data_IF_924912178775
#
_entry.id   IF_924912178775
#
_cell.length_a   1.000
_cell.length_b   1.000
_cell.length_c   1.000
_cell.angle_alpha   90.00
_cell.angle_beta   90.00
_cell.angle_gamma   90.00
#
_symmetry.space_group_name_H-M   'P 1'
#
loop_
_entity.id
_entity.type
_entity.pdbx_description
1 polymer ?
#
# COMPACT_ATOMS: atom_id res chain seq x y z
N UNK A 1 -1.23 18.05 20.11
CA UNK A 1 -0.81 18.68 18.54
C UNK A 1 -0.77 17.92 17.49
N UNK A 2 -1.57 17.36 16.50
CA UNK A 2 -1.81 16.62 15.41
C UNK A 2 -0.54 17.06 14.53
N UNK A 3 1.14 16.65 14.10
CA UNK A 3 2.03 16.42 13.61
C UNK A 3 1.66 16.35 12.23
N UNK A 4 0.66 17.23 11.16
CA UNK A 4 0.43 16.65 9.91
C UNK A 4 1.45 16.00 9.31
N UNK A 5 1.22 14.50 8.94
CA UNK A 5 1.68 14.07 8.05
C UNK A 5 1.49 14.22 6.58
N UNK A 6 1.56 15.75 5.91
CA UNK A 6 0.80 15.80 4.78
C UNK A 6 -0.60 15.44 4.20
N UNK A 7 -0.85 13.82 4.26
CA UNK A 7 -2.31 14.16 4.23
C UNK A 7 -3.19 13.41 5.63
N UNK A 8 -4.02 12.68 5.41
CA UNK A 8 -5.05 12.33 5.93
C UNK A 8 -5.93 11.31 5.86
N UNK A 9 -6.59 9.77 6.62
CA UNK A 9 -7.63 8.69 6.51
C UNK A 9 -8.20 8.43 7.66
N UNK A 10 -8.99 7.97 7.85
CA UNK A 10 -10.53 8.05 8.41
C UNK A 10 -9.69 5.49 8.79
N UNK A 11 -9.62 5.87 10.08
CA UNK A 11 -9.58 4.16 10.01
C UNK A 11 -11.27 3.16 9.76
N UNK A 12 -11.62 2.12 9.16
CA UNK A 12 -12.66 1.37 9.59
C UNK A 12 -12.95 0.93 10.67
N UNK A 13 -14.26 0.93 11.07
CA UNK A 13 -14.77 0.40 12.54
C UNK A 13 -14.33 -1.16 12.74
N UNK A 14 -13.17 -1.17 13.13
CA UNK A 14 -12.80 -2.97 13.40
C UNK A 14 -13.25 -3.85 14.59
N UNK A 15 -13.92 -4.67 14.52
CA UNK A 15 -14.13 -5.91 14.99
C UNK A 15 -12.78 -6.29 16.02
N UNK A 16 -12.40 -5.74 17.13
CA UNK A 16 -11.26 -6.31 17.89
C UNK A 16 -11.25 -7.51 18.02
N UNK A 17 -9.75 -8.49 18.18
CA UNK A 17 -9.67 -9.42 18.99
C UNK A 17 -9.08 -9.61 20.41
N UNK A 18 -7.94 -8.30 20.33
CA UNK A 18 -6.93 -8.09 21.77
C UNK A 18 -7.10 -6.41 22.03
N UNK A 19 -8.25 -5.56 21.65
CA UNK A 19 -8.62 -4.45 22.60
C UNK A 19 -7.21 -3.00 21.76
N UNK A 20 -6.63 -3.44 20.81
CA UNK A 20 -6.04 -2.96 19.89
C UNK A 20 -6.56 -1.77 19.05
N UNK A 21 -6.51 -0.28 18.77
CA UNK A 21 -6.97 0.74 18.77
C UNK A 21 -6.37 0.68 17.29
N UNK A 22 -7.04 0.57 15.96
CA UNK A 22 -6.55 0.93 14.97
C UNK A 22 -6.79 2.81 14.56
N UNK A 23 -4.99 3.05 14.70
CA UNK A 23 -4.98 4.23 13.92
C UNK A 23 -3.61 4.51 13.37
N UNK A 24 -3.50 5.28 12.14
CA UNK A 24 -2.55 6.00 11.70
C UNK A 24 -1.80 6.46 12.31
N UNK A 25 -0.80 5.84 12.39
CA UNK A 25 0.94 6.81 13.38
C UNK A 25 1.22 7.49 12.46
N UNK A 26 2.13 8.74 12.87
CA UNK A 26 2.99 9.30 11.69
C UNK A 26 4.16 9.78 11.91
N UNK A 27 5.08 9.34 11.05
CA UNK A 27 6.90 9.34 11.98
C UNK A 27 7.23 11.00 10.66
N UNK A 28 7.50 11.94 11.04
CA UNK A 28 8.17 13.18 10.26
C UNK A 28 7.27 14.29 9.99
N UNK A 29 7.66 14.90 9.36
CA UNK A 29 7.20 15.81 8.74
C UNK A 29 7.55 16.38 7.13
N UNK A 30 6.66 16.57 6.04
CA UNK A 30 7.06 16.64 5.01
C UNK A 30 7.54 18.13 3.92
N UNK A 31 7.33 18.79 4.99
CA UNK A 31 7.56 20.05 4.82
C UNK A 31 8.84 20.82 4.80
N UNK A 32 9.48 19.84 4.80
CA UNK A 32 11.47 20.07 4.77
C UNK A 32 12.30 19.68 3.62
N UNK A 33 11.57 19.17 2.51
CA UNK A 33 12.00 18.29 1.77
C UNK A 33 12.24 17.07 2.23
N UNK A 34 11.99 16.46 2.99
CA UNK A 34 12.04 15.16 3.38
C UNK A 34 10.70 14.34 3.47
N UNK A 35 10.79 13.15 3.82
CA UNK A 35 9.71 12.60 3.74
C UNK A 35 9.32 11.87 4.78
N UNK A 36 7.71 12.10 4.92
CA UNK A 36 6.92 11.35 6.23
C UNK A 36 6.38 9.83 5.97
N UNK A 37 7.10 8.89 7.28
CA UNK A 37 5.93 7.96 6.78
C UNK A 37 4.98 7.91 7.91
N UNK A 38 3.86 7.52 7.07
CA UNK A 38 1.90 7.02 7.67
C UNK A 38 2.22 6.13 7.73
N UNK A 39 2.05 4.98 9.09
CA UNK A 39 1.83 3.76 9.00
C UNK A 39 0.62 3.58 10.00
N UNK A 40 0.04 2.56 9.47
CA UNK A 40 -1.07 1.55 10.32
C UNK A 40 -0.55 -0.30 10.12
N UNK A 41 -0.30 -0.31 11.75
CA UNK A 41 -0.13 -1.29 12.02
C UNK A 41 -1.39 -2.39 12.46
N UNK A 42 -1.86 -3.52 11.78
CA UNK A 42 -3.04 -4.23 12.12
C UNK A 42 -2.97 -5.61 11.98
N UNK A 43 -1.37 -5.92 13.04
CA UNK A 43 -0.91 -7.18 13.09
C UNK A 43 -1.73 -7.88 14.22
N UNK A 44 -2.32 -9.01 14.10
CA UNK A 44 -2.78 -10.30 15.01
C UNK A 44 -1.93 -11.24 15.04
N UNK A 45 -0.86 -11.42 16.02
CA UNK A 45 -0.60 -12.16 16.23
C UNK A 45 0.66 -12.03 17.52
N UNK A 46 0.23 -12.95 19.07
CA UNK A 46 1.07 -12.58 19.96
C UNK A 46 2.55 -13.76 19.80
N UNK A 47 2.39 -14.15 19.37
CA UNK A 47 3.61 -15.28 18.78
C UNK A 47 3.89 -15.22 17.96
N UNK A 48 4.29 -14.25 17.20
CA UNK A 48 5.05 -14.63 15.24
C UNK A 48 5.46 -13.49 15.41
N UNK A 49 6.46 -13.75 14.64
CA UNK A 49 7.62 -12.94 13.99
C UNK A 49 7.04 -12.07 12.69
N UNK A 50 7.42 -10.52 12.80
CA UNK A 50 7.21 -9.94 11.33
C UNK A 50 7.02 -10.81 9.71
N UNK A 51 5.70 -10.75 9.30
CA UNK A 51 5.69 -11.55 8.23
C UNK A 51 4.91 -10.08 7.22
N UNK A 52 5.74 -9.96 6.04
CA UNK A 52 5.20 -8.64 4.88
C UNK A 52 4.11 -8.62 4.70
N UNK A 53 2.76 -8.40 5.45
CA UNK A 53 1.82 -8.36 5.20
C UNK A 53 1.58 -7.21 6.62
N UNK A 54 1.99 -7.03 7.57
CA UNK A 54 1.88 -6.45 8.51
C UNK A 54 0.93 -5.04 8.75
N UNK A 55 1.54 -4.36 7.41
CA UNK A 55 1.65 -2.74 7.94
C UNK A 55 1.23 -2.16 6.49
N UNK A 56 0.56 -1.07 6.93
CA UNK A 56 0.23 -0.22 5.68
C UNK A 56 1.31 0.79 5.99
N UNK A 57 2.32 1.34 5.30
CA UNK A 57 3.11 2.70 5.39
C UNK A 57 2.97 3.05 4.34
N UNK A 58 2.21 4.35 4.04
CA UNK A 58 2.68 5.78 3.06
C UNK A 58 3.93 6.21 3.38
N UNK A 59 4.68 6.53 2.28
CA UNK A 59 6.02 7.07 2.36
C UNK A 59 5.11 8.37 1.87
N UNK A 60 5.08 9.71 2.38
CA UNK A 60 4.71 10.94 2.03
C UNK A 60 5.59 11.86 1.30
N UNK A 61 5.76 12.60 0.39
CA UNK A 61 6.74 13.39 -0.24
C UNK A 61 6.38 14.53 -0.57
N UNK A 62 6.87 16.15 -0.42
CA UNK A 62 6.14 17.12 -0.95
C UNK A 62 6.61 17.38 -2.19
N UNK A 63 6.49 16.15 -2.93
CA UNK A 63 6.89 16.32 -4.38
C UNK A 63 5.45 15.80 -5.39
N UNK A 64 5.23 16.48 -6.34
CA UNK A 64 3.23 16.54 -7.15
C UNK A 64 4.00 15.09 -8.20
N UNK A 65 2.32 14.37 -7.81
CA UNK A 65 2.86 12.52 -8.66
C UNK A 65 3.09 12.46 -10.01
N UNK A 66 2.95 13.45 -10.99
CA UNK A 66 3.48 13.70 -12.33
C UNK A 66 5.03 13.39 -12.00
N UNK A 67 5.48 14.43 -11.21
CA UNK A 67 7.09 14.51 -11.26
C UNK A 67 7.48 13.32 -10.65
N UNK A 68 6.76 12.50 -9.76
CA UNK A 68 7.43 11.38 -9.06
C UNK A 68 7.31 10.70 -9.91
N UNK A 69 6.17 10.16 -10.42
CA UNK A 69 6.30 9.28 -11.50
C UNK A 69 7.04 9.39 -13.06
N UNK A 70 7.67 10.71 -13.15
CA UNK A 70 8.77 10.69 -14.36
C UNK A 70 10.13 10.61 -13.73
N UNK A 71 10.14 10.97 -12.06
CA UNK A 71 11.49 10.25 -11.42
C UNK A 71 11.78 9.06 -11.54
N UNK A 72 12.76 8.37 -12.39
CA UNK A 72 13.52 6.73 -12.29
C UNK A 72 13.51 6.42 -10.60
N UNK A 73 14.36 7.25 -10.20
CA UNK A 73 14.59 6.72 -8.65
C UNK A 73 13.72 7.10 -7.83
N UNK A 74 13.30 6.36 -6.80
CA UNK A 74 12.80 6.02 -5.80
C UNK A 74 10.79 6.17 -5.43
N UNK A 75 10.68 6.09 -7.32
CA UNK A 75 9.57 5.64 -7.41
C UNK A 75 8.72 4.29 -7.43
N UNK A 76 7.78 4.01 -6.64
CA UNK A 76 7.15 2.80 -7.08
C UNK A 76 6.22 2.32 -8.47
N UNK A 77 5.51 3.93 -8.72
CA UNK A 77 5.69 3.85 -10.17
C UNK A 77 5.87 4.75 -11.38
N UNK A 78 6.51 4.17 -12.70
CA UNK A 78 6.83 5.09 -13.49
C UNK A 78 6.30 5.38 -14.71
N UNK A 79 6.17 6.38 -15.28
CA UNK A 79 5.36 7.05 -16.26
C UNK A 79 6.68 7.03 -17.63
N UNK A 80 6.57 6.05 -18.70
CA UNK A 80 7.55 6.20 -19.72
C UNK A 80 6.78 7.21 -20.23
N UNK A 81 7.76 8.53 -21.31
CA UNK A 81 6.96 9.20 -22.00
C UNK A 81 6.70 8.60 -23.41
N UNK A 82 5.31 9.07 -23.70
CA UNK A 82 4.34 8.36 -24.68
C UNK A 82 3.42 7.47 -24.17
N UNK A 83 3.42 6.49 -22.86
CA UNK A 83 2.24 5.88 -22.07
C UNK A 83 1.37 6.56 -21.43
N UNK A 84 -0.26 5.50 -21.50
CA UNK A 84 -0.90 6.44 -20.84
C UNK A 84 -1.02 6.05 -19.44
N UNK A 85 -0.37 5.11 -19.20
CA UNK A 85 -0.45 4.01 -18.05
C UNK A 85 0.81 3.94 -17.18
N UNK A 86 1.30 3.90 -16.23
CA UNK A 86 2.59 3.94 -15.64
C UNK A 86 2.76 2.61 -15.56
N UNK A 87 3.59 1.88 -15.53
CA UNK A 87 3.96 0.82 -15.06
C UNK A 87 4.73 0.26 -13.43
N UNK A 88 4.99 -0.19 -12.73
CA UNK A 88 5.34 -1.03 -11.71
C UNK A 88 6.65 -0.62 -11.98
N UNK A 89 7.32 -0.03 -10.99
CA UNK A 89 8.77 -0.32 -10.73
C UNK A 89 9.63 -1.31 -10.17
N UNK A 90 10.58 -1.95 -11.16
CA UNK A 90 11.11 -3.39 -11.13
C UNK A 90 11.80 -3.70 -9.98
N UNK A 91 12.24 -2.31 -8.98
CA UNK A 91 12.69 -2.45 -7.45
C UNK A 91 11.15 -2.55 -5.98
N UNK A 92 10.28 -2.10 -6.98
CA UNK A 92 8.81 -2.39 -5.78
C UNK A 92 8.32 -3.33 -6.08
N UNK A 93 8.49 -3.85 -7.63
CA UNK A 93 7.56 -5.75 -7.35
C UNK A 93 8.41 -6.73 -7.03
N UNK A 94 6.83 -7.52 -6.28
CA UNK A 94 7.57 -8.56 -5.14
C UNK A 94 8.27 -9.69 -6.80
N UNK A 95 9.34 -9.93 -6.43
CA UNK A 95 10.21 -10.65 -6.88
C UNK A 95 9.71 -12.05 -7.42
N UNK A 96 9.13 -12.48 -5.62
CA UNK A 96 8.53 -14.05 -6.25
C UNK A 96 7.90 -14.44 -5.05
N UNK A 97 7.10 -15.56 -4.51
CA UNK A 97 6.79 -15.79 -3.46
C UNK A 97 8.11 -16.49 -2.16
N UNK A 98 7.79 -16.47 -1.24
CA UNK A 98 8.26 -17.37 -0.18
C UNK A 98 8.51 -18.46 -0.49
N UNK A 99 7.92 -19.33 -1.43
CA UNK A 99 8.19 -20.83 -1.91
C UNK A 99 8.85 -20.21 -3.84
N UNK A 100 9.20 -19.28 -3.68
CA UNK A 100 9.85 -18.99 -5.49
C UNK A 100 9.29 -19.23 -6.54
N UNK A 101 8.44 -18.77 -6.51
CA UNK A 101 6.70 -18.73 -7.21
C UNK A 101 7.06 -17.31 -7.44
N UNK A 102 6.94 -16.88 -9.24
CA UNK A 102 7.37 -15.91 -9.25
C UNK A 102 5.84 -14.93 -9.84
N UNK A 103 6.17 -14.16 -10.10
CA UNK A 103 4.74 -12.86 -10.13
C UNK A 103 4.98 -13.08 -11.85
N UNK A 104 3.60 -13.51 -11.85
CA UNK A 104 2.98 -13.80 -13.75
C UNK A 104 2.50 -13.15 -14.50
N UNK A 105 2.05 -11.90 -13.47
CA UNK A 105 1.20 -10.64 -14.13
C UNK A 105 1.16 -9.78 -12.99
N UNK A 106 0.89 -8.54 -13.80
CA UNK A 106 0.39 -7.17 -12.77
C UNK A 106 -0.24 -6.49 -13.79
N UNK A 107 -1.29 -5.96 -12.47
CA UNK A 107 -2.30 -5.33 -13.44
C UNK A 107 -2.64 -3.73 -12.79
N UNK A 108 -2.61 -2.86 -13.23
CA UNK A 108 -2.26 -1.15 -12.79
C UNK A 108 -3.45 -1.10 -13.26
N UNK A 109 -3.72 -0.17 -12.60
CA UNK A 109 -5.46 0.63 -12.54
C UNK A 109 -5.44 1.87 -12.04
N UNK A 110 -6.17 2.79 -12.69
CA UNK A 110 -6.21 4.16 -12.15
C UNK A 110 -7.25 4.07 -10.52
N UNK A 111 -6.76 5.32 -9.77
CA UNK A 111 -7.61 5.53 -8.40
C UNK A 111 -7.86 7.18 -8.75
N UNK A 112 -8.77 7.11 -7.91
CA UNK A 112 -8.99 8.62 -7.70
C UNK A 112 -10.00 8.83 -6.04
N UNK A 113 -9.38 10.29 -5.89
CA UNK A 113 -10.35 10.37 -4.91
C UNK A 113 -10.54 12.27 -5.04
N UNK A 114 -11.00 12.71 -3.67
CA UNK A 114 -11.60 14.03 -3.75
C UNK A 114 -10.76 14.96 -4.34
N UNK A 115 -9.01 15.11 -3.94
CA UNK A 115 -8.22 15.74 -4.49
C UNK A 115 -7.14 15.49 -4.74
N UNK A 116 -6.89 14.45 -5.15
CA UNK A 116 -5.92 13.58 -5.42
C UNK A 116 -5.90 12.19 -6.39
N UNK A 117 -5.63 11.73 -7.31
CA UNK A 117 -5.43 10.51 -8.13
C UNK A 117 -4.39 9.97 -8.13
N UNK A 118 -4.22 8.81 -9.26
CA UNK A 118 -3.05 8.25 -8.84
C UNK A 118 -3.17 6.55 -9.49
N UNK A 119 -2.71 5.44 -9.04
CA UNK A 119 -2.77 4.28 -9.20
C UNK A 119 -2.65 2.98 -8.25
N UNK A 120 -3.02 1.83 -8.48
CA UNK A 120 -2.99 0.48 -7.63
C UNK A 120 -2.42 -0.44 -8.53
N UNK A 121 -1.83 -1.08 -8.34
CA UNK A 121 -0.90 -2.30 -8.91
C UNK A 121 -1.36 -3.65 -8.16
N UNK A 122 -1.64 -4.58 -8.99
CA UNK A 122 -2.19 -6.31 -8.33
C UNK A 122 -0.89 -6.59 -8.89
N UNK A 123 -0.40 -7.48 -8.31
CA UNK A 123 0.48 -8.80 -8.82
C UNK A 123 -0.22 -9.95 -8.52
N UNK A 124 0.28 -10.94 -9.44
CA UNK A 124 -0.39 -12.18 -9.22
C UNK A 124 0.92 -13.32 -9.10
N UNK A 125 1.11 -14.54 -8.12
CA UNK A 125 2.10 -15.29 -8.52
C UNK A 125 1.55 -16.28 -8.87
N UNK A 126 2.76 -17.25 -9.25
CA UNK A 126 2.66 -18.41 -10.02
C UNK A 126 1.56 -19.27 -8.86
N UNK A 127 1.27 -20.75 -9.41
CA UNK A 127 0.73 -21.40 -8.41
C UNK A 127 1.85 -22.34 -7.96
N UNK A 128 2.25 -22.34 -6.47
CA UNK A 128 3.18 -23.19 -5.84
C UNK A 128 3.62 -24.46 -6.65
N UNK A 129 4.62 -24.47 -6.59
CA UNK A 129 5.26 -26.14 -7.46
C UNK A 129 5.61 -26.91 -6.38
N UNK A 130 5.68 -28.48 -6.44
CA UNK A 130 5.96 -29.28 -5.66
C UNK A 130 5.37 -29.38 -4.17
N UNK A 131 5.60 -29.41 -2.98
CA UNK A 131 5.20 -29.73 -1.74
C UNK A 131 5.28 -28.43 -1.20
N UNK A 132 6.02 -27.38 -1.47
CA UNK A 132 6.28 -26.25 -0.75
C UNK A 132 4.72 -25.17 -0.38
N UNK A 133 4.54 -25.09 0.97
CA UNK A 133 3.16 -24.41 1.01
C UNK A 133 3.96 -22.78 1.32
N UNK A 134 3.31 -21.81 0.44
CA UNK A 134 3.40 -20.34 0.64
C UNK A 134 2.79 -20.08 2.08
N UNK A 135 3.26 -19.06 2.45
CA UNK A 135 2.99 -18.00 3.41
C UNK A 135 1.17 -17.46 3.21
N UNK A 136 0.33 -17.57 3.84
CA UNK A 136 -0.92 -17.47 3.74
C UNK A 136 -0.89 -15.86 2.66
N UNK A 137 0.12 -14.97 2.64
CA UNK A 137 0.15 -13.43 1.67
C UNK A 137 0.36 -13.55 0.19
N UNK A 138 1.02 -15.04 0.09
CA UNK A 138 1.19 -15.52 -1.34
C UNK A 138 0.56 -16.25 -1.62
N UNK A 139 -0.64 -16.38 -1.18
CA UNK A 139 -1.90 -17.75 -1.82
C UNK A 139 -3.02 -17.13 -2.77
N UNK A 140 -3.85 -17.75 -2.73
CA UNK A 140 -4.82 -16.78 -3.97
C UNK A 140 -6.12 -16.59 -3.36
N UNK A 141 -5.64 -16.56 -1.38
CA UNK A 141 -6.75 -15.55 -0.71
C UNK A 141 -6.46 -14.35 -0.57
N UNK A 142 -5.29 -13.82 -0.84
CA UNK A 142 -4.76 -12.54 -0.72
C UNK A 142 -4.52 -11.96 -2.21
N UNK A 143 -4.36 -10.89 -2.11
CA UNK A 143 -4.00 -9.64 -3.31
C UNK A 143 -2.47 -8.98 -2.83
N UNK A 144 -1.62 -9.15 -3.30
CA UNK A 144 -0.77 -7.96 -3.36
C UNK A 144 -0.95 -6.87 -3.98
N UNK A 145 -0.57 -5.72 -3.60
CA UNK A 145 -1.01 -4.54 -4.12
C UNK A 145 0.30 -3.36 -3.84
N UNK A 146 0.91 -2.19 -4.61
CA UNK A 146 1.24 -1.20 -4.45
C UNK A 146 0.42 0.07 -4.80
N UNK A 147 0.72 0.89 -4.46
CA UNK A 147 0.04 2.18 -4.40
C UNK A 147 0.67 3.51 -4.47
N UNK A 148 0.30 3.91 -5.25
CA UNK A 148 0.64 5.77 -5.48
C UNK A 148 -0.47 6.57 -5.74
N UNK A 149 -0.37 7.92 -4.53
CA UNK A 149 -1.57 8.42 -5.43
C UNK A 149 -0.92 10.15 -4.85
N UNK A 150 -1.40 10.84 -5.16
CA UNK A 150 -0.70 12.44 -4.91
C UNK A 150 -1.70 13.39 -5.85
N UNK A 151 -1.24 14.72 -5.95
CA UNK A 151 -1.55 15.71 -6.60
C UNK A 151 -0.51 16.51 -7.38
N UNK A 152 -1.00 17.63 -7.49
CA UNK A 152 0.40 18.72 -7.97
C UNK A 152 1.55 19.31 -7.04
N UNK A 153 1.62 18.60 -5.89
CA UNK A 153 2.60 19.32 -4.91
C UNK A 153 2.75 18.18 -4.17
N UNK A 154 2.27 16.91 -4.02
CA UNK A 154 2.57 16.21 -3.12
C UNK A 154 2.37 14.38 -3.58
N UNK A 155 2.80 13.72 -2.80
CA UNK A 155 3.08 11.79 -3.29
C UNK A 155 2.79 11.10 -1.95
N UNK A 156 1.93 10.29 -2.23
CA UNK A 156 2.12 9.31 -1.35
C UNK A 156 1.82 7.86 -1.61
N UNK A 157 3.11 6.99 -1.59
CA UNK A 157 3.88 5.60 -1.57
C UNK A 157 3.29 4.72 -0.54
N UNK A 158 2.82 3.54 -1.53
CA UNK A 158 2.49 2.62 -0.71
C UNK A 158 3.49 0.95 -1.32
N UNK A 159 4.88 0.60 -0.71
CA UNK A 159 5.63 -0.26 -1.62
C UNK A 159 5.18 -1.84 -1.38
N UNK A 160 4.49 -1.97 -1.92
CA UNK A 160 3.71 -3.54 -1.21
C UNK A 160 2.81 -4.13 -0.03
N UNK A 161 2.16 -4.13 -0.28
CA UNK A 161 0.93 -4.85 1.34
C UNK A 161 0.20 -5.81 0.51
N UNK A 162 -0.31 -7.25 1.35
CA UNK A 162 -1.12 -8.21 0.79
C UNK A 162 -2.27 -8.23 1.59
N UNK A 163 -3.33 -8.02 1.24
CA UNK A 163 -4.33 -7.86 1.58
C UNK A 163 -5.63 -8.98 1.31
N UNK A 164 -6.54 -9.38 2.17
CA UNK A 164 -7.39 -10.49 2.57
C UNK A 164 -8.54 -10.10 1.32
N UNK A 165 -8.59 -11.00 -0.15
CA UNK A 165 -9.68 -11.00 -1.04
C UNK A 165 -11.01 -11.03 -0.40
N UNK A 166 -11.23 -11.52 0.18
CA UNK A 166 -12.50 -11.95 0.70
C UNK A 166 -13.04 -10.16 2.39
N UNK A 167 -13.98 -9.73 2.26
CA UNK A 167 -14.57 -8.65 2.93
C UNK A 167 -14.31 -9.13 4.63
N UNK A 168 -13.73 -9.15 5.25
CA UNK A 168 -13.83 -9.30 6.71
C UNK A 168 -13.64 -7.80 7.90
N UNK A 169 -14.48 -8.02 8.85
CA UNK A 169 -14.32 -7.03 9.44
C UNK A 169 -13.43 -7.42 10.96
N UNK A 170 -13.22 -8.62 10.84
CA UNK A 170 -12.35 -9.00 11.91
C UNK A 170 -11.12 -8.97 11.38
N UNK A 171 -9.73 -8.82 11.96
CA UNK A 171 -7.81 -8.78 11.60
C UNK A 171 -7.68 -10.57 11.82
N UNK A 172 -8.62 -11.02 12.43
CA UNK A 172 -7.58 -12.16 12.47
C UNK A 172 -6.97 -13.09 11.18
N UNK A 173 -8.09 -13.30 10.14
CA UNK A 173 -7.29 -13.49 9.18
C UNK A 173 -6.16 -12.78 7.90
N UNK A 174 -6.32 -11.22 8.73
CA UNK A 174 -5.42 -10.08 8.11
C UNK A 174 -6.35 -9.21 7.27
N UNK A 175 -5.50 -8.29 7.32
CA UNK A 175 -6.78 -6.92 6.22
C UNK A 175 -7.13 -7.00 5.18
N UNK A 176 -8.21 -6.77 4.98
CA UNK A 176 -9.41 -6.81 3.86
C UNK A 176 -8.92 -5.72 2.66
N UNK A 177 -8.82 -6.20 1.46
CA UNK A 177 -8.69 -5.18 0.23
C UNK A 177 -9.79 -4.43 0.27
N UNK A 178 -11.02 -4.93 0.58
CA UNK A 178 -12.55 -3.99 0.48
C UNK A 178 -11.84 -2.84 1.49
N UNK A 179 -11.73 -2.79 2.82
CA UNK A 179 -11.61 -2.10 3.64
C UNK A 179 -10.63 -1.62 3.49
N UNK A 180 -9.20 -1.76 2.87
CA UNK A 180 -8.28 -0.92 2.45
C UNK A 180 -8.89 0.03 1.26
N UNK A 181 -9.28 -0.40 0.27
CA UNK A 181 -9.96 0.89 -0.63
C UNK A 181 -11.23 1.91 -0.28
N UNK A 182 -11.92 1.64 1.35
CA UNK A 182 -12.46 2.11 1.82
C UNK A 182 -11.84 3.30 2.44
N UNK A 183 -10.62 2.65 2.92
CA UNK A 183 -9.53 3.85 3.36
C UNK A 183 -9.06 4.54 3.29
N UNK A 184 -8.80 4.49 1.61
CA UNK A 184 -8.25 5.06 0.46
C UNK A 184 -9.29 5.82 -0.25
N UNK A 185 -10.56 5.53 -0.10
CA UNK A 185 -11.23 6.71 -0.35
C UNK A 185 -11.45 8.18 0.42
N UNK A 186 -11.29 7.89 1.87
CA UNK A 186 -11.36 9.03 2.86
C UNK A 186 -10.24 9.45 3.05
N UNK A 187 -8.80 9.31 1.86
CA UNK A 187 -7.51 10.04 2.05
C UNK A 187 -7.89 11.39 1.47
N UNK A 188 -7.22 12.13 2.70
CA UNK A 188 -6.76 13.92 2.03
C UNK A 188 -5.98 14.00 2.06
N UNK A 189 -5.45 14.94 0.94
CA UNK A 189 -3.90 15.41 1.05
C UNK A 189 -4.25 16.55 2.03
N UNK A 190 -3.65 17.27 2.94
CA UNK A 190 -3.66 18.70 3.80
C UNK A 190 -3.20 19.87 3.06
N UNK A 191 -2.11 20.11 2.25
CA UNK A 191 -1.82 20.74 1.70
C UNK A 191 -2.32 20.91 -0.04
N UNK A 192 -3.18 21.98 -0.42
CA UNK A 192 -3.56 22.20 -1.70
C UNK A 192 -3.03 23.24 -2.52
#
# INVERSE_FOLDING_TARGET
>A
MEEQCGMSMRTPDLKRVDEQAIRFGCSGSYKSGGYTVINMDFQYDRNFELSGGARINFVVEGVGIEKKTAAEEDSVFRLKPGDNLPTLAPGSAYQESNCGDPVTKTDVTPIQGSNWHGWIAEETFAKARGSCRPAKEYTSRYRCVHVMVGNDKMTAQLDGVCLLRKRELSLENGFSYDLFMDLLKTLRFKEQ
#
